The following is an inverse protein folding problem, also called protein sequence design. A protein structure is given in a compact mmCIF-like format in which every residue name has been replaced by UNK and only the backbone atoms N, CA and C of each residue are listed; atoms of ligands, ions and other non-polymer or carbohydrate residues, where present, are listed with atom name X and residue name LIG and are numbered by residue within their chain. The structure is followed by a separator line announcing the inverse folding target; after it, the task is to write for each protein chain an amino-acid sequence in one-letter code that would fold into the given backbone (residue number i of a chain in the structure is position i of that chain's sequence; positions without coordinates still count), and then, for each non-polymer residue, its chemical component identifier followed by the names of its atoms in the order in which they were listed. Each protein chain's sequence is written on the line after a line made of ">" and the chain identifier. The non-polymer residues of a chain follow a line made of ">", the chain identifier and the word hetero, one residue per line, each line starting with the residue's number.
data_IF_951095608381
#
_entry.id   IF_951095608381
#
_cell.length_a   1.000
_cell.length_b   1.000
_cell.length_c   1.000
_cell.angle_alpha   90.00
_cell.angle_beta   90.00
_cell.angle_gamma   90.00
#
_symmetry.space_group_name_H-M   'P 1'
#
loop_
_entity.id
_entity.type
_entity.pdbx_description
1 polymer ?
#
# COMPACT_ATOMS: atom_id res chain seq x y z
N UNK A 1 18.48 6.47 -6.15
CA UNK A 1 17.90 5.93 -4.86
C UNK A 1 16.70 6.03 -4.93
N UNK A 2 15.38 4.46 -5.48
CA UNK A 2 14.58 4.54 -5.49
C UNK A 2 13.36 4.00 -3.91
N UNK A 3 12.95 4.17 -3.79
CA UNK A 3 11.61 3.55 -3.04
C UNK A 3 10.54 2.67 -3.67
N UNK A 4 10.76 1.53 -3.41
CA UNK A 4 9.74 0.88 -3.67
C UNK A 4 8.84 0.29 -2.66
N UNK A 5 7.50 -0.70 -2.93
CA UNK A 5 6.98 -1.12 -1.99
C UNK A 5 5.87 -2.57 -2.58
N UNK A 6 5.26 -3.13 -1.90
CA UNK A 6 4.86 -4.39 -2.58
C UNK A 6 3.58 -3.91 -3.62
N UNK A 7 3.04 -2.67 -3.64
CA UNK A 7 1.75 -2.30 -4.39
C UNK A 7 2.63 -1.67 -5.47
N UNK A 8 3.76 -0.94 -5.78
CA UNK A 8 4.34 -0.73 -6.69
C UNK A 8 5.49 -2.03 -7.42
N UNK A 9 5.65 -2.64 -7.06
CA UNK A 9 6.15 -4.03 -7.69
C UNK A 9 5.16 -5.05 -8.31
N UNK A 10 4.02 -5.02 -7.44
CA UNK A 10 2.71 -5.82 -7.81
C UNK A 10 2.45 -5.03 -8.90
N UNK A 11 2.30 -3.61 -9.50
CA UNK A 11 1.87 -2.62 -10.27
C UNK A 11 2.43 -3.17 -11.89
N UNK A 12 4.30 -3.57 -11.70
CA UNK A 12 4.93 -3.42 -12.54
C UNK A 12 4.40 -5.05 -13.11
N UNK A 13 4.26 -5.80 -12.14
CA UNK A 13 3.87 -7.22 -12.91
C UNK A 13 2.58 -7.43 -13.16
N UNK A 14 1.83 -6.46 -12.94
CA UNK A 14 0.51 -6.47 -13.29
C UNK A 14 0.00 -6.28 -14.86
N UNK A 15 0.97 -4.59 -15.04
CA UNK A 15 1.15 -3.94 -15.97
C UNK A 15 2.30 -3.09 -16.25
N UNK A 16 3.10 -3.29 -16.97
CA UNK A 16 4.30 -2.23 -17.12
C UNK A 16 3.91 -1.25 -17.64
N UNK A 17 2.86 -0.94 -18.59
CA UNK A 17 2.49 0.35 -19.23
C UNK A 17 1.73 1.35 -17.95
N UNK A 18 1.22 0.38 -17.10
CA UNK A 18 0.63 1.85 -16.47
C UNK A 18 1.22 1.72 -14.90
N UNK A 19 2.33 0.67 -14.87
CA UNK A 19 3.63 1.77 -13.86
C UNK A 19 3.82 2.31 -14.50
N UNK A 20 4.50 2.49 -15.87
CA UNK A 20 5.01 3.38 -16.53
C UNK A 20 4.59 4.46 -15.87
N UNK A 21 3.02 5.25 -16.38
CA UNK A 21 1.76 5.81 -16.32
C UNK A 21 2.15 6.72 -14.92
N UNK A 22 2.47 5.71 -13.81
CA UNK A 22 2.16 5.99 -12.64
C UNK A 22 3.26 6.42 -11.88
N UNK A 23 4.60 5.69 -11.88
CA UNK A 23 5.67 6.12 -11.17
C UNK A 23 6.85 6.31 -11.67
N UNK A 24 6.70 6.12 -13.54
CA UNK A 24 7.84 6.86 -14.10
C UNK A 24 7.46 8.66 -14.69
N UNK A 25 6.27 8.14 -15.52
CA UNK A 25 5.98 9.39 -15.98
C UNK A 25 4.75 10.30 -14.75
N UNK A 26 4.46 10.46 -14.05
CA UNK A 26 3.58 10.44 -12.86
C UNK A 26 2.31 11.11 -13.32
N UNK A 27 1.80 10.47 -14.11
CA UNK A 27 0.47 10.91 -15.13
C UNK A 27 -0.52 11.15 -14.02
N UNK A 28 -1.40 12.15 -13.86
CA UNK A 28 -2.21 12.29 -13.62
C UNK A 28 -3.45 10.60 -13.57
N UNK A 29 -3.85 10.00 -12.52
CA UNK A 29 -4.91 9.27 -13.20
C UNK A 29 -6.12 9.91 -13.19
N UNK A 30 -6.87 9.95 -14.37
CA UNK A 30 -8.08 10.62 -14.77
C UNK A 30 -9.33 9.78 -13.88
N UNK A 31 -8.78 8.49 -12.89
CA UNK A 31 -9.72 8.55 -12.09
C UNK A 31 -9.12 8.14 -11.18
N UNK A 32 -9.79 9.16 -9.66
CA UNK A 32 -9.16 8.79 -8.71
C UNK A 32 -8.84 7.74 -7.82
N UNK A 33 -10.21 6.56 -7.91
CA UNK A 33 -10.16 5.30 -7.34
C UNK A 33 -11.01 4.65 -7.91
N UNK A 34 -11.29 3.37 -7.39
CA UNK A 34 -11.96 2.18 -8.21
C UNK A 34 -13.16 2.18 -6.33
N UNK A 35 -14.21 1.85 -6.49
CA UNK A 35 -15.05 1.85 -5.67
C UNK A 35 -14.54 0.68 -4.58
N UNK A 36 -14.06 -0.42 -4.93
CA UNK A 36 -13.74 -1.39 -4.43
C UNK A 36 -12.47 -0.92 -3.60
N UNK A 37 -11.52 -0.06 -4.06
CA UNK A 37 -10.55 0.58 -3.22
C UNK A 37 -10.73 1.74 -2.24
N UNK A 38 -12.42 2.22 -2.44
CA UNK A 38 -12.74 3.30 -1.52
C UNK A 38 -12.82 2.60 -0.39
N UNK A 39 -14.00 1.39 -0.24
CA UNK A 39 -14.70 0.39 0.18
C UNK A 39 -13.54 -0.06 1.14
N UNK A 40 -12.12 -0.67 0.59
CA UNK A 40 -10.84 -1.09 1.22
C UNK A 40 -10.56 -0.16 2.29
N UNK A 41 -10.12 1.51 2.00
CA UNK A 41 -9.17 2.53 2.67
C UNK A 41 -10.28 2.76 3.80
N UNK A 42 -11.87 2.76 3.63
CA UNK A 42 -12.74 3.05 4.76
C UNK A 42 -12.67 1.76 5.72
N UNK A 43 -13.06 0.36 5.45
CA UNK A 43 -12.64 -0.23 6.19
C UNK A 43 -11.49 -0.49 7.30
N UNK A 44 -10.34 -0.10 6.38
CA UNK A 44 -9.10 -0.54 6.91
C UNK A 44 -8.76 0.96 8.34
N UNK A 45 -9.53 2.23 7.85
CA UNK A 45 -9.44 3.32 8.91
C UNK A 45 -10.40 3.27 9.63
N UNK A 46 -11.43 2.14 9.99
CA UNK A 46 -12.26 1.78 10.54
C UNK A 46 -11.76 1.26 11.89
N UNK A 47 -11.28 -0.46 11.17
CA UNK A 47 -10.59 -0.92 11.93
C UNK A 47 -8.97 0.01 12.68
N UNK A 48 -8.25 0.30 12.34
CA UNK A 48 -7.49 1.19 12.81
C UNK A 48 -7.93 1.99 13.63
N UNK A 49 -8.54 2.48 13.93
CA UNK A 49 -9.22 3.26 14.88
C UNK A 49 -10.06 2.81 16.10
N UNK A 50 -10.74 1.76 15.70
CA UNK A 50 -11.03 0.63 16.88
C UNK A 50 -9.88 0.34 17.51
N UNK A 51 -8.67 -0.45 16.77
CA UNK A 51 -7.38 -0.65 17.55
C UNK A 51 -6.25 -0.33 18.58
N UNK A 52 -6.29 1.51 17.47
CA UNK A 52 -6.03 2.48 18.38
C UNK A 52 -6.79 2.96 19.58
N UNK A 53 -8.14 2.89 19.93
CA UNK A 53 -8.81 2.71 21.27
C UNK A 53 -8.70 1.58 22.11
N UNK A 54 -8.40 0.72 21.52
CA UNK A 54 -7.92 -0.72 22.21
C UNK A 54 -6.34 -0.64 22.89
N UNK A 55 -5.50 -0.29 21.86
CA UNK A 55 -4.27 0.38 22.66
C UNK A 55 -4.47 1.23 23.70
N UNK A 56 -4.88 1.76 23.55
CA UNK A 56 -5.55 3.42 24.39
C UNK A 56 -6.76 2.67 26.37
N UNK A 57 -7.04 1.44 25.73
CA UNK A 57 -7.33 1.00 26.75
C UNK A 57 -9.24 0.99 26.92
N UNK A 58 -9.47 1.78 25.68
CA UNK A 58 -11.06 1.55 25.41
C UNK A 58 -11.31 0.77 24.44
N UNK A 59 -12.63 0.09 24.62
CA UNK A 59 -13.11 -1.12 23.91
C UNK A 59 -14.40 0.01 23.20
N UNK A 60 -14.55 0.86 21.86
CA UNK A 60 -15.61 1.71 21.57
C UNK A 60 -16.53 0.36 21.10
N UNK A 61 -17.81 1.01 21.20
CA UNK A 61 -19.21 0.19 20.84
C UNK A 61 -18.78 0.01 19.50
N UNK A 62 -20.00 -0.74 18.76
CA UNK A 62 -20.05 -1.81 17.36
C UNK A 62 -20.46 -0.34 16.68
N UNK A 63 -21.16 0.38 17.22
CA UNK A 63 -21.89 1.83 16.94
C UNK A 63 -20.87 2.80 16.07
N UNK A 64 -19.96 3.23 17.49
CA UNK A 64 -19.12 4.16 17.27
C UNK A 64 -17.89 3.52 15.69
N UNK A 65 -17.85 2.31 15.99
CA UNK A 65 -17.01 1.86 14.63
C UNK A 65 -17.93 2.14 13.82
N UNK A 66 -19.28 1.59 13.52
CA UNK A 66 -19.76 2.18 12.13
C UNK A 66 -19.75 3.38 11.82
N UNK A 67 -20.62 4.39 13.09
CA UNK A 67 -19.76 6.12 12.46
C UNK A 67 -19.07 6.29 12.29
N UNK A 68 -17.84 5.81 12.36
CA UNK A 68 -16.33 6.13 12.13
C UNK A 68 -16.30 5.63 10.77
N UNK A 69 -16.76 4.82 10.48
CA UNK A 69 -16.92 4.36 9.20
C UNK A 69 -17.62 5.16 8.08
N UNK A 70 -18.42 5.24 8.37
CA UNK A 70 -19.57 6.20 7.92
C UNK A 70 -19.16 7.70 7.36
N UNK A 71 -18.54 8.14 8.82
CA UNK A 71 -17.56 9.41 8.29
C UNK A 71 -16.75 9.59 7.20
N UNK A 72 -15.91 8.56 7.60
CA UNK A 72 -15.09 8.27 6.65
C UNK A 72 -15.28 8.10 5.03
N UNK A 73 -16.25 7.70 5.11
CA UNK A 73 -16.97 7.23 3.50
C UNK A 73 -17.38 8.45 3.50
N UNK A 74 -17.99 9.12 3.67
CA UNK A 74 -18.47 10.32 2.84
C UNK A 74 -17.30 11.29 2.81
N UNK A 75 -16.62 11.97 3.78
CA UNK A 75 -15.48 12.84 3.78
C UNK A 75 -14.69 12.49 2.84
N UNK A 76 -14.24 10.82 2.17
CA UNK A 76 -13.67 10.10 0.87
C UNK A 76 -14.46 10.57 -0.26
N UNK A 77 -15.47 10.26 0.04
CA UNK A 77 -16.64 10.13 -1.13
C UNK A 77 -16.10 11.17 -2.59
N UNK A 78 -16.08 10.80 -3.66
CA UNK A 78 -15.84 11.47 -4.78
C UNK A 78 -17.12 11.22 -6.22
N UNK A 79 -17.57 11.90 -7.11
CA UNK A 79 -17.79 11.33 -8.08
C UNK A 79 -17.37 10.52 -8.79
N UNK A 80 -15.73 11.03 -9.07
CA UNK A 80 -15.21 10.56 -10.17
C UNK A 80 -14.41 9.00 -9.90
N UNK A 81 -15.41 8.26 -9.27
CA UNK A 81 -14.91 6.96 -8.53
C UNK A 81 -15.49 5.87 -10.04
N UNK A 82 -14.34 5.37 -10.17
CA UNK A 82 -15.26 3.73 -10.81
C UNK A 82 -15.90 2.63 -10.61
N UNK A 83 -17.06 2.67 -11.13
CA UNK A 83 -17.56 1.24 -10.78
C UNK A 83 -17.71 0.59 -11.65
N UNK A 84 -17.11 -0.57 -11.60
CA UNK A 84 -17.70 -1.61 -12.44
C UNK A 84 -18.41 -2.52 -11.88
N UNK A 85 -19.30 -2.94 -12.79
CA UNK A 85 -20.43 -4.07 -12.91
C UNK A 85 -21.84 -3.35 -12.48
N UNK A 86 -22.64 -4.27 -11.75
CA UNK A 86 -23.82 -3.54 -11.41
C UNK A 86 -24.60 -3.27 -10.24
N UNK A 87 -23.65 -3.15 -9.11
CA UNK A 87 -23.72 -2.52 -7.97
C UNK A 87 -23.37 -1.08 -7.66
N UNK A 88 -23.95 -0.32 -7.07
CA UNK A 88 -24.20 0.57 -6.53
C UNK A 88 -23.20 1.12 -5.35
N UNK A 89 -22.67 2.51 -5.40
CA UNK A 89 -22.26 2.93 -4.52
C UNK A 89 -22.44 2.74 -3.21
N UNK A 90 -23.83 2.74 -2.92
CA UNK A 90 -24.83 2.46 -1.74
C UNK A 90 -24.35 0.71 -1.23
N UNK A 91 -24.59 0.33 -2.14
CA UNK A 91 -24.31 -1.71 -2.29
C UNK A 91 -23.01 -2.30 -1.43
N UNK A 92 -22.20 -1.18 -1.87
CA UNK A 92 -20.45 -1.27 -1.58
C UNK A 92 -20.37 -0.60 0.02
N UNK A 93 -21.11 0.31 0.41
CA UNK A 93 -21.24 1.33 1.86
C UNK A 93 -21.55 0.10 2.47
N UNK A 94 -22.87 -0.80 2.00
CA UNK A 94 -23.66 -1.96 2.77
C UNK A 94 -22.81 -2.75 3.45
N UNK A 95 -21.53 -3.02 2.16
CA UNK A 95 -20.98 -4.63 2.47
C UNK A 95 -20.03 -4.28 3.46
N UNK A 96 -19.36 -3.01 3.39
CA UNK A 96 -18.28 -2.33 4.74
C UNK A 96 -18.54 -2.37 5.95
N UNK A 97 -20.22 -2.10 6.02
CA UNK A 97 -20.83 -1.70 7.17
C UNK A 97 -21.21 -3.36 7.65
N UNK A 98 -21.25 -4.58 6.99
CA UNK A 98 -21.38 -5.77 6.88
C UNK A 98 -19.71 -6.08 7.67
N UNK A 99 -18.85 -6.21 6.97
CA UNK A 99 -17.73 -6.70 7.50
C UNK A 99 -17.30 -6.07 8.71
N UNK A 100 -17.67 -4.62 8.52
CA UNK A 100 -17.07 -4.25 10.41
C UNK A 100 -17.98 -5.04 10.96
N UNK A 101 -19.46 -4.90 11.07
CA UNK A 101 -20.29 -6.19 12.04
C UNK A 101 -19.44 -7.57 11.98
N UNK A 102 -19.45 -8.16 11.14
CA UNK A 102 -19.24 -9.50 11.31
C UNK A 102 -17.96 -9.76 12.24
N UNK A 103 -16.80 -8.52 11.78
CA UNK A 103 -15.46 -8.52 12.45
C UNK A 103 -15.71 -8.35 14.08
N UNK A 104 -16.53 -7.50 14.09
CA UNK A 104 -16.36 -6.95 15.36
C UNK A 104 -17.13 -7.80 16.26
N UNK A 105 -17.74 -9.19 16.09
CA UNK A 105 -18.36 -9.82 16.64
C UNK A 105 -18.06 -11.32 16.49
N UNK A 106 -17.03 -11.73 16.18
CA UNK A 106 -16.10 -12.35 15.85
C UNK A 106 -14.91 -12.18 16.90
N UNK A 107 -14.25 -10.66 17.12
CA UNK A 107 -12.98 -10.55 17.40
C UNK A 107 -13.57 -10.18 19.21
N UNK A 108 -14.57 -9.87 19.49
CA UNK A 108 -15.08 -9.39 20.74
C UNK A 108 -14.77 -10.32 21.70
N UNK A 109 -13.73 -10.21 22.94
CA UNK A 109 -13.44 -8.74 23.49
C UNK A 109 -12.31 -8.10 22.97
N UNK A 110 -11.72 -8.19 22.15
CA UNK A 110 -10.75 -7.75 21.66
C UNK A 110 -9.49 -7.39 21.98
N UNK A 111 -9.00 -9.12 23.00
CA UNK A 111 -7.99 -9.31 23.84
C UNK A 111 -6.59 -10.02 23.47
N UNK A 112 -6.54 -9.43 22.34
CA UNK A 112 -5.78 -10.24 21.54
C UNK A 112 -4.05 -9.81 21.28
N UNK A 113 -3.77 -8.81 22.23
CA UNK A 113 -2.08 -8.26 22.35
C UNK A 113 -1.83 -7.50 21.73
N UNK A 114 -2.76 -6.23 20.32
CA UNK A 114 -2.32 -5.55 19.54
C UNK A 114 -1.60 -4.57 20.08
N UNK A 115 -0.40 -3.84 19.59
CA UNK A 115 0.81 -3.37 20.07
C UNK A 115 0.83 -1.95 19.37
N UNK A 116 0.84 -2.28 17.67
CA UNK A 116 0.43 -1.11 17.45
C UNK A 116 -0.43 -1.61 15.63
N UNK A 117 -0.87 -0.30 15.14
CA UNK A 117 -1.31 -0.44 14.08
C UNK A 117 -0.80 0.64 12.99
N UNK A 118 -0.89 0.25 11.72
CA UNK A 118 -0.47 0.99 10.67
C UNK A 118 1.49 1.57 10.37
N UNK A 119 2.12 0.14 11.02
CA UNK A 119 2.97 0.18 11.40
C UNK A 119 4.21 0.37 9.95
N UNK A 120 4.43 1.24 10.04
CA UNK A 120 5.68 1.92 8.62
C UNK A 120 6.69 0.85 9.62
N UNK A 121 7.25 -0.18 8.44
CA UNK A 121 8.69 -0.59 8.33
C UNK A 121 9.23 -0.61 7.36
N UNK A 122 10.75 -1.03 6.88
CA UNK A 122 11.82 -1.04 6.22
C UNK A 122 12.00 -2.22 6.41
N UNK A 123 12.17 -2.64 5.06
CA UNK A 123 12.48 -3.96 4.67
C UNK A 123 13.94 -4.27 3.59
N UNK A 124 14.91 -4.65 4.56
CA UNK A 124 16.04 -4.58 4.03
C UNK A 124 16.75 -5.70 3.55
N UNK A 125 16.86 -5.22 2.14
CA UNK A 125 17.42 -6.44 0.94
C UNK A 125 18.68 -6.69 1.22
N UNK A 126 19.56 -6.49 2.14
CA UNK A 126 20.61 -6.57 2.21
C UNK A 126 21.57 -4.93 2.00
N UNK A 127 22.61 -4.85 2.90
CA UNK A 127 23.69 -3.95 2.87
C UNK A 127 23.75 -3.27 1.79
N UNK A 128 24.40 -3.59 1.05
CA UNK A 128 25.36 -3.39 -0.44
C UNK A 128 23.43 -2.85 -1.94
N UNK A 129 22.50 -3.38 -1.48
CA UNK A 129 21.51 -3.07 -2.51
C UNK A 129 21.27 -1.25 -2.16
N UNK A 130 20.98 -0.79 -3.68
CA UNK A 130 20.64 0.45 -3.36
C UNK A 130 19.11 1.33 -3.21
N UNK A 131 18.52 0.27 -3.49
CA UNK A 131 17.21 0.40 -3.61
C UNK A 131 16.65 -0.03 -1.75
N UNK A 132 15.57 1.03 -1.60
CA UNK A 132 14.62 0.56 -0.36
C UNK A 132 13.45 0.40 -0.60
N UNK A 133 12.26 -0.68 0.24
CA UNK A 133 11.70 -1.24 0.46
C UNK A 133 10.47 -0.82 1.43
N UNK A 134 9.83 -0.43 1.72
CA UNK A 134 9.14 0.19 2.76
C UNK A 134 7.42 -0.77 2.54
N UNK A 135 7.05 -0.49 4.04
CA UNK A 135 5.17 -1.32 3.79
C UNK A 135 4.63 -1.01 4.88
N UNK A 136 3.69 -0.98 5.28
CA UNK A 136 2.84 -0.91 6.28
C UNK A 136 1.89 -1.60 6.89
N UNK A 137 1.76 -2.09 8.24
CA UNK A 137 1.41 -3.07 8.55
C UNK A 137 0.00 -2.57 9.28
N UNK A 138 -1.27 -3.16 8.81
CA UNK A 138 -2.59 -3.03 9.15
C UNK A 138 -2.31 -2.66 11.06
N UNK A 139 -2.09 -4.21 11.40
CA UNK A 139 -2.10 -4.27 12.67
C UNK A 139 -0.74 -5.55 13.04
N UNK A 140 -0.10 -4.91 14.15
CA UNK A 140 0.98 -5.53 14.33
C UNK A 140 0.37 -6.30 15.85
N UNK A 141 0.58 -7.17 15.93
CA UNK A 141 0.18 -8.24 17.82
C UNK A 141 1.36 -8.95 18.18
N UNK A 142 1.48 -8.69 19.43
CA UNK A 142 2.28 -9.50 20.24
C UNK A 142 1.52 -10.46 21.49
N UNK A 143 1.73 -11.89 20.94
CA UNK A 143 0.88 -12.84 21.63
C UNK A 143 1.98 -13.57 22.31
N UNK A 144 1.75 -12.86 23.88
CA UNK A 144 2.32 -13.63 24.67
C UNK A 144 2.27 -14.98 24.93
N UNK A 145 1.60 -15.66 25.15
CA UNK A 145 1.24 -17.49 25.38
C UNK A 145 2.17 -18.15 24.37
N UNK A 146 2.61 -17.47 23.45
CA UNK A 146 3.52 -18.15 22.37
C UNK A 146 4.56 -17.27 21.90
N UNK A 147 4.85 -16.19 22.65
CA UNK A 147 5.86 -15.54 22.50
C UNK A 147 6.38 -15.06 21.01
N UNK A 148 5.20 -14.58 20.20
CA UNK A 148 5.15 -14.78 18.82
C UNK A 148 4.86 -13.01 18.33
N UNK A 149 5.13 -12.54 17.03
CA UNK A 149 4.88 -11.38 16.34
C UNK A 149 3.83 -11.94 15.41
N UNK A 150 1.99 -11.46 15.57
CA UNK A 150 1.23 -11.82 14.62
C UNK A 150 1.22 -10.68 13.44
N UNK A 151 1.45 -10.27 12.49
CA UNK A 151 1.38 -9.63 11.49
C UNK A 151 -0.60 -9.70 11.05
N UNK A 152 -1.48 -8.64 10.93
CA UNK A 152 -2.34 -8.92 10.76
C UNK A 152 -2.38 -7.73 9.49
N UNK A 153 -3.10 -8.49 8.66
CA UNK A 153 -3.82 -7.76 7.02
C UNK A 153 -5.20 -8.21 6.99
N UNK A 154 -5.78 -6.82 6.40
CA UNK A 154 -7.30 -6.86 6.24
C UNK A 154 -7.61 -6.85 4.73
N UNK A 155 -8.35 -7.82 3.93
CA UNK A 155 -8.43 -8.14 2.61
C UNK A 155 -10.36 -7.97 2.47
N UNK A 156 -10.78 -7.16 1.92
CA UNK A 156 -11.84 -6.68 1.23
C UNK A 156 -12.33 -7.42 -0.02
N UNK A 157 -11.41 -7.99 -0.79
CA UNK A 157 -11.71 -8.67 -1.82
C UNK A 157 -12.61 -9.61 -1.86
N UNK A 158 -13.16 -9.86 -3.21
CA UNK A 158 -14.47 -10.49 -3.92
C UNK A 158 -13.94 -12.16 -3.57
N UNK A 159 -12.74 -12.43 -3.73
CA UNK A 159 -12.67 -14.17 -3.91
C UNK A 159 -11.04 -14.27 -2.99
N UNK A 160 -11.53 -15.70 -2.63
CA UNK A 160 -10.24 -16.25 -1.78
C UNK A 160 -9.01 -16.44 -2.67
N UNK A 161 -7.71 -16.28 -2.33
CA UNK A 161 -6.47 -16.78 -3.13
C UNK A 161 -7.18 -18.18 -3.30
N UNK A 162 -6.49 -18.88 -4.14
CA UNK A 162 -6.09 -20.55 -4.01
C UNK A 162 -5.01 -20.58 -3.01
N UNK A 163 -4.60 -22.05 -2.74
CA UNK A 163 -3.52 -22.05 -1.89
C UNK A 163 -2.40 -21.67 -2.61
N UNK A 164 -1.71 -21.80 -3.77
CA UNK A 164 -0.38 -21.37 -4.55
C UNK A 164 -0.35 -20.05 -4.26
N UNK A 165 -1.24 -19.31 -4.15
CA UNK A 165 -1.38 -17.66 -4.30
C UNK A 165 -0.83 -17.38 -2.93
N UNK A 166 -1.75 -18.08 -2.16
CA UNK A 166 -1.92 -18.00 -0.49
C UNK A 166 -0.51 -18.03 0.03
N UNK A 167 0.07 -19.70 -0.33
CA UNK A 167 1.10 -19.81 0.04
C UNK A 167 2.81 -18.50 -0.70
N UNK A 168 2.43 -18.38 -1.95
CA UNK A 168 3.12 -17.45 -2.58
C UNK A 168 2.97 -15.66 -2.12
N UNK A 169 2.28 -15.34 -1.08
CA UNK A 169 2.01 -14.08 -0.60
C UNK A 169 3.14 -13.25 -0.51
N UNK A 170 3.43 -12.68 -1.35
CA UNK A 170 4.88 -11.86 -1.07
C UNK A 170 4.32 -10.45 0.21
N UNK A 171 3.51 -10.10 0.32
CA UNK A 171 2.84 -8.50 1.39
C UNK A 171 3.42 -8.84 2.58
N UNK A 172 2.91 -10.01 2.94
CA UNK A 172 3.16 -9.90 4.52
C UNK A 172 4.37 -10.54 5.07
N UNK A 173 4.85 -11.58 3.77
CA UNK A 173 6.61 -11.93 3.88
C UNK A 173 7.31 -11.19 4.14
N UNK A 174 7.36 -10.25 3.00
CA UNK A 174 8.53 -8.83 3.18
C UNK A 174 8.00 -8.27 4.26
N UNK A 175 7.10 -8.12 4.99
CA UNK A 175 7.12 -7.61 6.46
C UNK A 175 7.12 -8.28 7.47
N UNK A 176 7.68 -9.68 7.48
CA UNK A 176 8.20 -10.32 8.40
C UNK A 176 9.05 -10.19 8.72
N UNK A 177 10.14 -10.38 7.40
CA UNK A 177 11.32 -9.65 7.17
C UNK A 177 11.87 -8.76 7.80
N UNK A 178 11.30 -7.27 8.18
CA UNK A 178 11.45 -6.55 8.74
C UNK A 178 11.15 -6.84 10.22
N UNK A 179 10.33 -7.28 10.46
CA UNK A 179 9.88 -7.82 11.84
C UNK A 179 11.19 -7.81 12.84
N UNK A 180 11.54 -9.74 12.09
CA UNK A 180 12.83 -10.14 12.12
C UNK A 180 13.74 -8.99 12.45
N UNK A 181 13.97 -7.98 11.71
CA UNK A 181 15.33 -7.66 11.61
C UNK A 181 15.30 -6.62 12.43
N UNK A 182 14.06 -5.84 13.56
CA UNK A 182 13.78 -5.30 14.57
C UNK A 182 14.00 -6.23 15.68
N UNK A 183 13.23 -7.24 15.69
CA UNK A 183 13.34 -7.97 17.05
C UNK A 183 14.18 -9.43 17.14
N UNK A 184 15.25 -9.90 16.32
CA UNK A 184 15.85 -10.86 16.27
C UNK A 184 15.26 -11.67 15.34
N UNK A 185 15.98 -12.23 13.91
CA UNK A 185 15.99 -13.32 13.23
C UNK A 185 15.46 -14.73 13.43
N UNK A 186 15.76 -14.56 14.86
CA UNK A 186 14.24 -15.99 15.29
C UNK A 186 13.52 -15.83 15.86
N UNK A 187 12.96 -14.42 16.22
CA UNK A 187 12.12 -14.38 16.19
C UNK A 187 10.58 -15.00 15.20
N UNK A 188 9.75 -15.21 15.89
CA UNK A 188 8.54 -15.88 15.68
C UNK A 188 7.89 -15.59 14.93
N UNK A 189 7.29 -15.22 13.82
CA UNK A 189 6.57 -14.45 12.96
C UNK A 189 5.38 -15.20 12.07
N UNK A 190 4.10 -14.70 12.49
CA UNK A 190 2.52 -15.48 11.90
C UNK A 190 1.95 -14.44 10.90
N UNK A 191 1.53 -14.81 9.99
CA UNK A 191 1.41 -13.97 9.14
C UNK A 191 -0.44 -14.20 8.75
N UNK A 192 -1.05 -13.22 8.82
CA UNK A 192 -2.58 -13.34 9.23
C UNK A 192 -3.23 -12.18 8.24
N UNK A 193 -4.36 -13.49 7.47
CA UNK A 193 -5.18 -12.62 6.70
C UNK A 193 -6.66 -12.57 6.96
N UNK A 194 -7.12 -11.33 7.09
CA UNK A 194 -8.69 -11.33 7.42
C UNK A 194 -9.68 -11.30 6.32
N UNK A 195 -9.92 -12.19 5.90
CA UNK A 195 -11.07 -12.14 4.24
C UNK A 195 -12.02 -11.88 4.55
N UNK A 196 -12.85 -10.50 4.91
CA UNK A 196 -14.03 -9.74 5.72
C UNK A 196 -14.72 -10.22 4.78
N UNK A 197 -15.29 -10.17 3.73
CA UNK A 197 -16.33 -10.58 2.94
C UNK A 197 -16.79 -12.43 3.36
N UNK A 198 -15.63 -12.94 3.55
CA UNK A 198 -15.64 -14.50 4.09
C UNK A 198 -16.10 -14.43 5.44
N UNK A 199 -15.71 -13.48 6.28
CA UNK A 199 -15.39 -13.56 7.83
C UNK A 199 -14.30 -14.90 8.18
N UNK A 200 -13.11 -15.09 7.49
CA UNK A 200 -12.28 -16.15 7.16
C UNK A 200 -11.23 -15.71 7.56
N UNK A 201 -10.02 -15.97 8.41
CA UNK A 201 -9.17 -15.67 8.79
C UNK A 201 -7.82 -16.99 8.38
N UNK A 202 -7.03 -16.50 7.26
CA UNK A 202 -5.81 -17.32 6.83
C UNK A 202 -4.51 -17.17 7.97
N UNK A 203 -3.84 -18.02 7.63
CA UNK A 203 -2.65 -17.87 9.04
C UNK A 203 -1.68 -18.97 7.90
N UNK A 204 -0.52 -18.34 7.66
CA UNK A 204 0.66 -18.97 7.50
C UNK A 204 1.94 -18.33 8.40
N UNK A 205 2.92 -19.08 7.64
CA UNK A 205 4.58 -18.98 8.81
C UNK A 205 5.50 -18.93 7.44
N UNK A 206 6.49 -18.04 7.48
CA UNK A 206 7.10 -18.40 6.60
C UNK A 206 8.93 -18.48 6.91
N UNK A 207 9.54 -20.03 6.50
CA UNK A 207 10.88 -20.42 6.88
C UNK A 207 12.20 -19.41 6.84
N UNK A 208 13.33 -18.91 7.52
CA UNK A 208 14.17 -18.44 6.92
C UNK A 208 14.58 -17.93 5.93
N UNK A 209 14.65 -19.39 5.37
CA UNK A 209 15.05 -20.37 4.15
C UNK A 209 14.01 -19.30 2.78
N UNK A 210 12.91 -19.44 3.21
CA UNK A 210 12.07 -18.69 2.72
C UNK A 210 12.19 -17.16 2.08
N UNK A 211 12.22 -16.47 3.54
CA UNK A 211 12.23 -14.81 3.38
C UNK A 211 13.47 -15.00 2.79
N UNK A 212 14.92 -15.60 2.77
CA UNK A 212 16.23 -15.06 1.67
C UNK A 212 16.06 -15.57 0.04
N UNK A 213 15.32 -16.28 -0.02
CA UNK A 213 14.74 -16.26 -1.34
C UNK A 213 13.84 -15.78 -1.94
N UNK A 214 12.72 -14.72 -1.18
CA UNK A 214 12.21 -13.80 -1.23
C UNK A 214 13.06 -12.59 -1.07
N UNK A 215 13.67 -12.07 -0.60
CA UNK A 215 14.53 -10.96 -0.80
C UNK A 215 15.50 -10.81 -1.92
N UNK A 216 15.77 -12.61 -2.47
CA UNK A 216 16.43 -12.46 -3.82
C UNK A 216 15.91 -12.13 -4.84
N UNK A 217 14.61 -12.96 -4.59
CA UNK A 217 13.21 -13.11 -5.50
C UNK A 217 12.93 -11.19 -5.74
N UNK A 218 12.72 -10.40 -4.95
CA UNK A 218 12.90 -9.07 -4.95
C UNK A 218 13.54 -8.25 -5.52
N UNK A 219 15.00 -8.29 -5.22
CA UNK A 219 16.12 -7.80 -5.64
C UNK A 219 16.03 -7.99 -7.37
N UNK A 220 15.79 -9.22 -7.69
CA UNK A 220 15.95 -9.92 -9.08
C UNK A 220 14.84 -9.04 -9.70
N UNK A 221 13.47 -8.78 -9.20
CA UNK A 221 12.31 -7.76 -9.58
C UNK A 221 12.62 -6.52 -10.01
N UNK A 222 13.50 -6.03 -8.99
CA UNK A 222 13.42 -4.48 -8.76
C UNK A 222 14.97 -4.26 -9.83
N UNK A 223 16.20 -5.15 -9.76
CA UNK A 223 16.98 -5.16 -10.88
C UNK A 223 16.26 -4.84 -12.57
N UNK A 224 15.22 -6.04 -12.52
CA UNK A 224 14.41 -5.74 -14.09
C UNK A 224 13.86 -4.62 -14.16
N UNK A 225 13.10 -3.89 -13.07
CA UNK A 225 12.63 -2.99 -13.20
C UNK A 225 13.52 -1.51 -13.67
N UNK A 226 14.25 -1.52 -13.04
CA UNK A 226 15.41 -0.21 -13.09
C UNK A 226 16.11 -0.77 -14.44
N UNK A 227 16.21 -1.68 -15.13
CA UNK A 227 16.69 -1.92 -16.53
C UNK A 227 15.57 -2.07 -17.77
N UNK A 228 14.70 -1.61 -17.49
CA UNK A 228 13.57 -2.08 -18.48
C UNK A 228 13.58 -0.72 -19.11
N UNK A 229 13.85 -0.79 -20.35
CA UNK A 229 13.35 -0.04 -21.71
C UNK A 229 12.27 0.49 -21.82
N UNK A 230 11.74 -0.63 -22.23
CA UNK A 230 10.06 -0.67 -23.06
C UNK A 230 8.71 -1.06 -21.92
N UNK A 231 8.27 -0.18 -22.13
CA UNK A 231 6.89 -0.79 -21.11
C UNK A 231 5.80 -0.86 -21.66
N UNK A 232 5.36 -2.26 -22.61
CA UNK A 232 4.38 -2.64 -23.06
C UNK A 232 3.13 -2.96 -22.30
N UNK A 233 1.99 -2.33 -22.99
CA UNK A 233 0.59 -2.53 -22.62
C UNK A 233 0.19 -4.16 -22.11
N UNK A 234 -0.34 -4.60 -20.88
CA UNK A 234 -0.63 -5.94 -20.37
C UNK A 234 -2.35 -6.41 -20.55
N UNK A 235 -2.59 -6.82 -21.60
CA UNK A 235 -3.97 -6.83 -21.77
C UNK A 235 -4.77 -7.97 -20.75
N UNK A 236 -5.28 -7.28 -19.73
CA UNK A 236 -5.95 -8.76 -18.73
C UNK A 236 -7.77 -7.96 -18.09
N UNK A 237 -8.19 -9.28 -17.51
CA UNK A 237 -9.65 -8.99 -17.12
C UNK A 237 -9.46 -7.70 -16.30
N UNK A 238 -8.34 -7.63 -15.71
CA UNK A 238 -7.71 -6.42 -14.73
C UNK A 238 -7.93 -4.66 -14.99
N UNK A 239 -7.57 -5.13 -16.78
CA UNK A 239 -8.32 -3.80 -17.72
C UNK A 239 -9.83 -2.53 -17.10
N UNK A 240 -10.39 -3.73 -16.85
CA UNK A 240 -11.83 -2.92 -16.79
C UNK A 240 -11.57 -1.90 -15.11
N UNK A 241 -10.98 -2.54 -14.06
CA UNK A 241 -10.44 -1.40 -12.82
C UNK A 241 -8.98 -0.86 -12.98
N UNK A 242 -8.69 -0.35 -14.38
CA UNK A 242 -7.60 0.46 -14.75
C UNK A 242 -7.82 1.92 -14.58
N UNK A 243 -7.20 2.56 -13.61
CA UNK A 243 -7.35 3.44 -13.56
C UNK A 243 -6.99 4.78 -14.75
N UNK A 244 -6.18 4.12 -15.37
CA UNK A 244 -5.18 4.65 -16.71
C UNK A 244 -5.81 4.01 -17.97
N UNK A 245 -7.11 3.06 -17.81
CA UNK A 245 -7.70 2.71 -19.32
C UNK A 245 -7.75 3.61 -20.28
N UNK A 246 -8.51 4.74 -20.20
CA UNK A 246 -8.66 6.08 -20.62
C UNK A 246 -7.22 6.48 -21.27
N UNK A 247 -6.63 6.42 -20.81
CA UNK A 247 -4.98 6.80 -21.36
C UNK A 247 -4.34 5.54 -22.25
N UNK A 248 -4.85 4.27 -22.05
CA UNK A 248 -3.79 3.21 -22.57
C UNK A 248 -4.00 3.15 -23.82
N UNK A 249 -2.78 3.10 -24.58
CA UNK A 249 -2.48 3.41 -25.96
C UNK A 249 -3.47 1.66 -26.24
N UNK A 250 -3.55 0.53 -25.44
CA UNK A 250 -3.47 -0.89 -25.66
C UNK A 250 -5.18 -0.84 -26.41
N UNK A 251 -5.97 0.17 -25.82
CA UNK A 251 -7.59 0.51 -26.26
C UNK A 251 -7.68 1.66 -26.91
N UNK A 252 -6.73 1.98 -28.17
CA UNK A 252 -6.60 3.08 -28.80
C UNK A 252 -6.54 4.86 -28.23
N UNK A 253 -6.28 4.83 -27.44
CA UNK A 253 -6.63 6.03 -26.32
C UNK A 253 -5.07 6.33 -26.50
N UNK A 254 -4.44 7.61 -26.03
CA UNK A 254 -3.43 8.18 -25.08
C UNK A 254 -3.45 8.80 -24.50
N UNK A 255 -2.35 9.66 -23.74
CA UNK A 255 -2.18 10.36 -22.71
C UNK A 255 -2.35 11.75 -23.18
N UNK A 256 -2.70 12.67 -22.74
CA UNK A 256 -2.99 14.48 -23.25
C UNK A 256 -1.68 14.88 -23.44
N UNK A 257 -1.41 15.15 -23.91
CA UNK A 257 0.10 16.21 -24.55
C UNK A 257 0.03 17.04 -23.21
N UNK A 258 -0.87 17.78 -22.77
CA UNK A 258 -0.40 18.73 -21.62
C UNK A 258 0.26 18.02 -20.42
N UNK A 259 -0.19 16.52 -20.06
CA UNK A 259 0.45 16.43 -19.10
C UNK A 259 2.34 15.96 -19.41
N UNK A 260 2.80 15.84 -20.32
CA UNK A 260 4.20 15.65 -20.87
C UNK A 260 4.87 17.23 -21.00
N UNK A 261 4.33 17.80 -21.21
CA UNK A 261 4.65 19.68 -21.31
C UNK A 261 4.43 19.81 -20.29
N UNK A 262 3.86 19.76 -18.73
CA UNK A 262 3.91 20.51 -17.82
C UNK A 262 5.21 19.61 -17.42
N UNK A 263 5.39 18.25 -17.39
CA UNK A 263 6.49 17.29 -17.06
C UNK A 263 7.95 18.44 -17.29
N UNK A 264 8.01 18.86 -18.88
CA UNK A 264 8.89 19.51 -19.44
C UNK A 264 9.51 21.05 -19.12
N UNK A 265 8.63 21.82 -18.61
CA UNK A 265 8.46 22.90 -17.62
C UNK A 265 8.94 23.06 -16.52
N UNK A 266 8.48 21.84 -15.46
CA UNK A 266 8.65 21.51 -14.45
C UNK A 266 10.43 21.02 -14.60
N UNK A 267 11.08 20.12 -15.02
CA UNK A 267 12.74 19.88 -15.23
C UNK A 267 13.21 21.11 -15.50
N UNK A 268 13.20 22.17 -16.46
CA UNK A 268 13.52 23.03 -16.87
C UNK A 268 13.67 24.21 -15.78
N UNK A 269 12.01 24.17 -14.81
CA UNK A 269 12.86 25.32 -13.91
C UNK A 269 13.42 24.70 -12.61
N UNK A 270 13.88 23.64 -12.30
CA UNK A 270 14.69 23.06 -11.44
C UNK A 270 16.11 22.69 -12.21
N UNK A 271 16.22 23.03 -13.15
CA UNK A 271 17.46 23.34 -13.98
C UNK A 271 18.37 24.43 -14.44
N UNK A 272 17.39 25.93 -13.34
CA UNK A 272 17.75 26.85 -13.62
C UNK A 272 19.16 27.46 -12.68
N UNK A 273 20.09 26.98 -12.74
CA UNK A 273 21.54 27.52 -11.51
C UNK A 273 21.02 29.19 -10.53
N UNK A 274 21.09 28.56 -9.37
CA UNK A 274 21.03 29.57 -8.61
C UNK A 274 22.18 30.56 -8.96
N UNK A 275 22.18 32.15 -9.33
CA UNK A 275 23.40 32.38 -9.42
C UNK A 275 23.78 32.37 -7.72
N UNK A 276 24.89 32.90 -7.69
CA UNK A 276 25.52 33.03 -6.49
C UNK A 276 25.48 34.50 -6.13
N UNK A 277 24.37 34.84 -4.82
CA UNK A 277 24.23 36.23 -4.25
C UNK A 277 25.60 36.78 -3.77
N UNK A 278 26.09 37.85 -4.81
CA UNK A 278 27.32 38.19 -4.79
C UNK A 278 27.61 38.67 -2.88
N UNK A 279 28.44 38.66 -2.24
CA UNK A 279 29.00 38.82 -0.90
C UNK A 279 29.11 40.03 -1.28
N UNK A 280 28.49 41.30 0.07
CA UNK A 280 29.35 42.34 -0.30
C UNK A 280 30.48 42.64 0.00
N UNK A 281 31.66 43.05 -0.83
CA UNK A 281 32.55 43.40 0.00
C UNK A 281 32.61 44.32 0.62
N UNK A 282 33.14 44.24 2.38
CA UNK A 282 33.41 45.45 3.18
C UNK A 282 34.67 46.00 2.46
N UNK A 283 34.47 47.31 2.45
CA UNK A 283 35.62 48.04 1.63
C UNK A 283 36.14 48.86 3.87
N UNK A 284 37.13 47.98 4.10
CA UNK A 284 37.70 48.68 5.43
C UNK A 284 38.06 50.05 4.82
N UNK A 285 37.45 51.09 5.06
CA UNK A 285 38.26 52.48 4.79
C UNK A 285 39.36 52.17 6.42
N UNK A 286 40.93 52.47 6.26
CA UNK A 286 41.77 53.38 7.32
C UNK A 286 41.84 54.36 7.43
N UNK A 287 41.24 55.29 8.06
CA UNK A 287 42.15 56.61 8.51
C UNK A 287 42.62 56.49 10.07
N UNK A 288 43.76 56.98 9.68
CA UNK A 288 44.30 57.53 11.03
C UNK A 288 44.45 57.93 12.26
#
# INVERSE_FOLDING_TARGET
>A
MTLYSHSRLSTFEQCRYKYKLKYIDKIPSPVKKSVEAHLGECVHEALEWLYKNIIAGKVPQMDEVISRYSGTWQEKDTEEMLIVGRFSKQDYFNKGVKFLIDYYMKNTPFQDGTVETEKKVWINLGENFPHKVVGYIDRLVYNNQKNEYEIHDYKTANTLPNREKFENDRQLALYSIAIKDLYGKDTPVTLTWHYLNYNMKLVSKRTNEQLEELKENTKRLINEIESTGEFPPDKSILCNWCEYKQYCKAWGNSVPKKFYEKQASLLQSEATPIEPEGFPTAERSFND
#
